data_IF_525518279330
#
_entry.id   IF_525518279330
#
_cell.length_a   1.000
_cell.length_b   1.000
_cell.length_c   1.000
_cell.angle_alpha   90.00
_cell.angle_beta   90.00
_cell.angle_gamma   90.00
#
_symmetry.space_group_name_H-M   'P 1'
#
loop_
_entity.id
_entity.type
_entity.pdbx_description
1 polymer ?
#
# COMPACT_ATOMS: atom_id res chain seq x y z
N UNK A 1 -20.82 -50.28 9.90
CA UNK A 1 -21.33 -48.64 10.20
C UNK A 1 -21.51 -47.79 8.55
N UNK A 2 -20.30 -47.74 8.10
CA UNK A 2 -19.95 -46.50 7.21
C UNK A 2 -20.98 -47.14 6.55
N UNK A 3 -21.15 -48.33 5.25
CA UNK A 3 -22.05 -48.50 4.43
C UNK A 3 -23.17 -48.19 4.71
N UNK A 4 -23.65 -48.44 5.70
CA UNK A 4 -25.46 -48.15 5.68
C UNK A 4 -25.78 -46.82 5.69
N UNK A 5 -24.57 -45.88 6.21
CA UNK A 5 -24.48 -44.34 6.40
C UNK A 5 -24.87 -43.78 5.01
N UNK A 6 -24.36 -44.09 4.01
CA UNK A 6 -24.54 -43.71 2.60
C UNK A 6 -26.27 -43.73 2.07
N UNK A 7 -26.67 -44.86 2.34
CA UNK A 7 -27.86 -44.88 2.10
C UNK A 7 -29.15 -43.73 2.84
N UNK A 8 -28.49 -42.92 3.78
CA UNK A 8 -29.62 -41.97 4.42
C UNK A 8 -29.06 -40.56 4.06
N UNK A 9 -27.87 -39.96 3.11
CA UNK A 9 -27.68 -38.67 2.40
C UNK A 9 -27.06 -37.72 3.39
N UNK A 10 -26.22 -38.85 4.27
CA UNK A 10 -25.20 -37.97 5.26
C UNK A 10 -24.19 -38.30 5.01
N UNK A 11 -23.25 -37.47 4.75
CA UNK A 11 -21.79 -37.44 4.48
C UNK A 11 -20.85 -36.68 5.71
N UNK A 12 -19.72 -37.58 6.14
CA UNK A 12 -18.86 -37.30 7.25
C UNK A 12 -18.00 -35.85 6.56
N UNK A 13 -17.70 -34.95 7.33
CA UNK A 13 -16.70 -33.68 6.94
C UNK A 13 -15.57 -34.58 5.89
N UNK A 14 -14.73 -35.09 6.06
CA UNK A 14 -13.75 -36.10 5.03
C UNK A 14 -14.41 -35.67 3.61
N UNK A 15 -15.68 -36.61 3.61
CA UNK A 15 -16.75 -37.02 2.13
C UNK A 15 -16.98 -35.53 1.68
N UNK A 16 -16.96 -34.64 2.53
CA UNK A 16 -17.78 -33.31 1.65
C UNK A 16 -16.44 -32.21 0.99
N UNK A 17 -15.63 -32.69 2.05
CA UNK A 17 -14.23 -31.77 1.93
C UNK A 17 -13.50 -32.62 0.16
N UNK A 18 -13.80 -33.82 0.30
CA UNK A 18 -13.23 -34.25 -1.01
C UNK A 18 -14.15 -34.09 -2.34
N UNK A 19 -15.70 -34.21 -1.92
CA UNK A 19 -16.49 -33.77 -3.03
C UNK A 19 -16.30 -32.51 -3.83
N UNK A 20 -15.60 -31.49 -2.19
CA UNK A 20 -15.65 -30.28 -2.77
C UNK A 20 -14.46 -29.73 -3.39
N UNK A 21 -13.07 -30.66 -3.22
CA UNK A 21 -12.13 -30.24 -3.67
C UNK A 21 -11.46 -29.53 -3.07
N UNK A 22 -11.60 -29.33 -1.32
CA UNK A 22 -10.89 -28.46 -0.47
C UNK A 22 -10.45 -29.16 1.06
N UNK A 23 -9.82 -28.44 1.69
CA UNK A 23 -9.58 -29.47 2.67
C UNK A 23 -10.55 -29.54 4.25
N UNK A 24 -10.56 -30.49 5.03
CA UNK A 24 -11.63 -30.73 5.85
C UNK A 24 -11.68 -29.21 6.71
N UNK A 25 -10.20 -28.29 7.18
CA UNK A 25 -10.49 -26.87 7.64
C UNK A 25 -10.92 -26.28 7.01
N UNK A 26 -11.35 -26.51 5.71
CA UNK A 26 -12.03 -25.04 5.05
C UNK A 26 -13.16 -25.39 5.25
N UNK A 27 -13.85 -26.71 5.46
CA UNK A 27 -15.24 -26.92 5.87
C UNK A 27 -15.27 -26.30 6.88
N UNK A 28 -14.52 -26.46 7.53
CA UNK A 28 -15.01 -26.13 9.18
C UNK A 28 -15.02 -24.79 9.60
N UNK A 29 -14.19 -24.05 8.61
CA UNK A 29 -14.27 -22.40 8.94
C UNK A 29 -15.73 -21.79 8.11
N UNK A 30 -16.07 -22.81 6.87
CA UNK A 30 -17.49 -22.25 6.54
C UNK A 30 -18.99 -22.51 7.04
N UNK A 31 -18.53 -23.29 7.84
CA UNK A 31 -19.56 -23.89 9.31
C UNK A 31 -19.38 -23.04 10.70
N UNK A 32 -18.40 -22.78 10.70
CA UNK A 32 -18.11 -20.97 11.88
C UNK A 32 -18.43 -19.79 11.19
N UNK A 33 -18.39 -19.75 9.74
CA UNK A 33 -19.45 -19.05 9.51
C UNK A 33 -20.49 -18.69 9.26
N UNK A 34 -21.03 -19.81 8.95
CA UNK A 34 -22.64 -20.07 9.09
C UNK A 34 -23.21 -20.08 7.05
N UNK A 35 -21.91 -20.58 6.93
CA UNK A 35 -21.85 -20.67 5.32
C UNK A 35 -22.38 -22.71 4.93
N UNK A 36 -22.16 -23.32 5.84
CA UNK A 36 -22.75 -24.99 5.91
C UNK A 36 -23.20 -24.74 7.69
N UNK A 37 -23.91 -26.15 7.29
CA UNK A 37 -24.09 -26.41 8.26
C UNK A 37 -24.10 -28.05 9.03
N UNK A 38 -23.71 -28.58 9.63
CA UNK A 38 -24.20 -30.19 9.84
C UNK A 38 -24.27 -30.47 11.08
N UNK A 39 -24.99 -31.99 11.51
CA UNK A 39 -25.55 -32.19 12.62
C UNK A 39 -24.17 -33.48 13.13
N UNK A 40 -24.56 -33.86 14.50
CA UNK A 40 -23.50 -34.51 15.51
C UNK A 40 -24.63 -35.43 15.36
N UNK A 41 -23.52 -36.43 15.47
CA UNK A 41 -24.11 -37.85 16.20
C UNK A 41 -24.06 -38.07 17.96
N UNK A 42 -24.41 -38.80 18.62
CA UNK A 42 -23.79 -38.81 19.57
C UNK A 42 -22.55 -39.36 19.94
N UNK A 43 -21.81 -39.84 18.89
CA UNK A 43 -20.67 -40.16 19.10
C UNK A 43 -19.57 -38.43 18.66
N UNK A 44 -20.61 -37.14 18.61
CA UNK A 44 -19.71 -36.28 18.59
C UNK A 44 -19.05 -35.87 16.69
N UNK A 45 -19.59 -37.37 15.87
CA UNK A 45 -19.00 -36.97 14.62
C UNK A 45 -20.13 -36.15 13.74
N UNK A 46 -19.32 -35.13 12.87
CA UNK A 46 -19.97 -34.01 12.09
C UNK A 46 -20.46 -34.87 10.92
N UNK A 47 -21.42 -34.60 10.31
CA UNK A 47 -22.40 -35.16 9.48
C UNK A 47 -23.18 -34.59 8.95
N UNK A 48 -22.87 -34.33 6.97
CA UNK A 48 -23.66 -33.13 6.31
C UNK A 48 -25.03 -33.67 5.47
N UNK A 49 -25.79 -32.68 5.32
CA UNK A 49 -26.59 -33.66 4.20
C UNK A 49 -25.92 -32.88 2.58
N UNK A 50 -26.57 -34.17 1.60
CA UNK A 50 -26.54 -33.88 0.46
C UNK A 50 -26.50 -32.89 -0.07
N UNK A 51 -27.55 -32.19 0.41
CA UNK A 51 -27.32 -30.20 0.10
C UNK A 51 -26.42 -29.33 0.29
N UNK A 52 -25.83 -29.77 2.10
CA UNK A 52 -24.26 -29.04 2.14
C UNK A 52 -23.24 -29.37 1.60
N UNK A 53 -23.32 -30.84 0.53
CA UNK A 53 -21.78 -31.26 0.06
C UNK A 53 -22.51 -30.49 -1.70
N UNK A 54 -23.48 -30.15 -1.87
CA UNK A 54 -23.82 -29.50 -3.15
C UNK A 54 -23.48 -28.30 -2.12
N UNK A 55 -23.44 -27.13 -1.70
CA UNK A 55 -23.44 -25.83 -1.54
C UNK A 55 -21.91 -25.91 -1.13
N UNK A 56 -21.22 -26.40 -0.47
CA UNK A 56 -19.35 -27.04 -0.42
C UNK A 56 -18.89 -26.85 -1.68
N UNK A 57 -19.48 -27.51 -2.78
CA UNK A 57 -18.82 -27.71 -3.75
C UNK A 57 -19.23 -26.59 -4.99
N UNK A 58 -20.40 -25.48 -4.74
CA UNK A 58 -20.71 -24.35 -4.80
C UNK A 58 -19.57 -22.76 -4.54
N UNK A 59 -19.24 -23.51 -2.95
CA UNK A 59 -18.70 -22.32 -2.46
C UNK A 59 -16.83 -22.82 -2.53
N UNK A 60 -16.67 -24.21 -3.18
CA UNK A 60 -15.60 -24.23 -3.65
C UNK A 60 -15.29 -23.41 -5.49
N UNK A 61 -16.21 -23.30 -6.12
CA UNK A 61 -16.53 -23.20 -7.65
C UNK A 61 -16.22 -21.57 -7.54
N UNK A 62 -17.26 -20.94 -6.40
CA UNK A 62 -16.80 -19.34 -6.41
C UNK A 62 -15.91 -19.17 -6.24
N UNK A 63 -14.93 -19.82 -5.20
CA UNK A 63 -13.60 -19.69 -4.92
C UNK A 63 -11.94 -19.57 -5.52
N UNK A 64 -12.32 -20.86 -6.57
CA UNK A 64 -11.95 -21.31 -7.76
C UNK A 64 -11.98 -20.37 -8.96
N UNK A 65 -13.20 -19.66 -9.00
CA UNK A 65 -13.48 -18.57 -10.14
C UNK A 65 -12.47 -17.24 -9.32
N UNK A 66 -12.77 -17.16 -8.13
CA UNK A 66 -11.87 -15.95 -8.24
C UNK A 66 -10.85 -16.30 -8.27
N UNK A 67 -10.01 -17.12 -7.95
CA UNK A 67 -9.01 -17.48 -7.95
C UNK A 67 -8.14 -17.57 -9.70
N UNK A 68 -9.08 -18.42 -10.56
CA UNK A 68 -8.93 -18.60 -11.80
C UNK A 68 -8.57 -16.82 -12.56
N UNK A 69 -9.66 -16.25 -12.25
CA UNK A 69 -9.33 -14.89 -12.47
C UNK A 69 -8.41 -14.12 -12.23
N UNK A 70 -7.26 -14.50 -11.67
CA UNK A 70 -5.53 -14.59 -10.85
C UNK A 70 -4.95 -15.07 -12.17
N UNK A 71 -5.79 -15.85 -12.62
CA UNK A 71 -4.78 -16.85 -13.70
C UNK A 71 -4.26 -16.52 -15.14
N UNK A 72 -5.65 -15.43 -15.86
CA UNK A 72 -5.83 -14.71 -16.76
C UNK A 72 -5.22 -13.17 -16.89
N UNK A 73 -4.07 -13.14 -16.39
CA UNK A 73 -3.43 -11.79 -15.91
C UNK A 73 -3.79 -11.29 -17.43
N UNK A 74 -4.68 -9.79 -17.07
CA UNK A 74 -4.14 -8.94 -18.03
C UNK A 74 -3.16 -8.75 -18.25
N UNK A 75 -2.50 -8.07 -19.22
CA UNK A 75 -1.53 -7.58 -19.61
C UNK A 75 -1.44 -6.36 -18.18
N UNK A 76 -0.24 -6.45 -17.27
CA UNK A 76 -0.33 -5.49 -15.86
C UNK A 76 -0.76 -4.14 -16.15
N UNK A 77 -1.33 -3.38 -16.04
CA UNK A 77 -1.94 -2.36 -15.80
C UNK A 77 -0.86 -1.49 -15.78
N UNK A 78 -0.75 -0.19 -16.38
CA UNK A 78 0.10 0.80 -16.49
C UNK A 78 0.89 1.28 -14.09
N UNK A 79 -0.50 1.29 -14.00
CA UNK A 79 -0.20 1.48 -12.37
C UNK A 79 0.71 0.32 -11.45
N UNK A 80 0.03 -1.19 -12.50
CA UNK A 80 0.74 -2.17 -11.82
C UNK A 80 2.12 -2.24 -11.69
N UNK A 81 2.19 -2.31 -12.90
CA UNK A 81 4.28 -1.81 -13.59
C UNK A 81 4.77 -1.12 -12.32
N UNK A 82 4.25 0.12 -12.31
CA UNK A 82 4.95 1.03 -11.31
C UNK A 82 5.16 0.49 -10.00
N UNK A 83 3.58 0.10 -9.42
CA UNK A 83 3.44 -0.35 -8.42
C UNK A 83 4.96 -1.61 -7.77
N UNK A 84 4.95 -2.13 -8.80
CA UNK A 84 6.12 -3.53 -8.88
C UNK A 84 7.39 -2.30 -9.01
N UNK A 85 7.24 -1.40 -9.72
CA UNK A 85 8.50 -1.18 -9.61
C UNK A 85 9.47 -0.20 -8.70
N UNK A 86 7.82 0.36 -7.68
CA UNK A 86 8.28 0.94 -6.29
C UNK A 86 8.77 0.12 -5.50
N UNK A 87 8.07 -0.95 -5.44
CA UNK A 87 8.48 -1.84 -4.22
C UNK A 87 9.98 -2.35 -4.31
N UNK A 88 10.44 -2.52 -5.72
CA UNK A 88 11.55 -2.99 -6.27
C UNK A 88 12.45 -1.54 -5.42
N UNK A 89 12.03 -0.63 -5.63
CA UNK A 89 13.15 0.36 -5.48
C UNK A 89 13.23 0.74 -3.79
N UNK A 90 12.13 0.93 -2.90
CA UNK A 90 11.87 0.04 -1.45
C UNK A 90 12.56 -0.89 -0.74
N UNK A 91 12.90 -1.31 -1.75
CA UNK A 91 13.82 -2.67 -1.23
C UNK A 91 14.98 -2.76 -1.56
N UNK A 92 15.63 -1.91 -2.61
CA UNK A 92 16.73 -1.34 -2.87
C UNK A 92 17.36 -0.35 -1.39
N UNK A 93 16.67 0.58 -1.78
CA UNK A 93 17.25 1.48 -0.98
C UNK A 93 17.40 0.81 0.79
N UNK A 94 16.49 0.04 1.31
CA UNK A 94 16.55 -0.83 2.52
C UNK A 94 18.10 -1.66 2.86
N UNK A 95 18.10 -2.41 1.60
CA UNK A 95 19.37 -3.23 1.34
C UNK A 95 20.88 -2.42 1.27
N UNK A 96 20.45 -1.08 0.76
CA UNK A 96 21.83 0.03 0.25
C UNK A 96 22.11 0.16 2.33
N UNK A 97 21.16 0.48 2.84
CA UNK A 97 21.11 0.84 4.37
C UNK A 97 21.60 0.25 5.67
N UNK A 98 21.81 -1.29 5.02
CA UNK A 98 22.67 -2.48 5.76
C UNK A 98 20.59 -3.06 6.60
N UNK A 99 19.21 -2.74 6.47
CA UNK A 99 18.69 -2.73 6.99
C UNK A 99 18.16 -4.08 6.86
N UNK A 100 17.90 -5.14 7.99
CA UNK A 100 16.82 -6.21 7.39
C UNK A 100 15.09 -5.95 7.48
N UNK A 101 14.42 -6.92 6.84
CA UNK A 101 13.03 -6.48 7.02
C UNK A 101 12.53 -6.59 8.18
N UNK A 102 13.15 -7.06 8.85
CA UNK A 102 12.59 -6.79 10.39
C UNK A 102 12.39 -5.97 11.03
N UNK A 103 13.59 -5.05 11.15
CA UNK A 103 14.30 -3.77 11.46
C UNK A 103 13.81 -3.15 11.09
N UNK A 104 13.84 -2.57 10.32
CA UNK A 104 12.43 -1.81 8.87
C UNK A 104 11.78 -1.63 9.18
N UNK A 105 10.66 -2.95 9.37
CA UNK A 105 9.59 -2.96 9.70
C UNK A 105 9.10 -2.37 11.09
N UNK A 106 9.67 -2.79 12.13
CA UNK A 106 10.04 -2.40 13.12
C UNK A 106 10.31 -0.71 13.69
N UNK A 107 11.16 -0.36 12.68
CA UNK A 107 11.37 1.43 12.82
C UNK A 107 10.02 2.05 12.07
N UNK A 108 9.39 1.74 11.22
CA UNK A 108 8.57 1.87 10.40
C UNK A 108 7.08 2.07 10.94
N UNK A 109 7.21 1.38 12.11
CA UNK A 109 6.04 0.76 12.94
C UNK A 109 4.77 -0.13 12.16
N UNK A 110 5.47 -1.01 11.31
CA UNK A 110 4.40 -2.12 10.67
C UNK A 110 5.14 -3.45 10.59
N UNK A 111 4.21 -4.41 9.88
CA UNK A 111 4.52 -5.26 10.35
C UNK A 111 5.57 -5.82 9.18
N UNK A 112 6.16 -7.08 8.96
CA UNK A 112 7.16 -7.33 8.28
C UNK A 112 6.42 -8.19 6.77
N UNK A 113 5.36 -8.82 7.06
CA UNK A 113 4.76 -9.44 6.21
C UNK A 113 4.46 -8.25 5.07
N UNK A 114 3.61 -7.17 5.66
CA UNK A 114 3.07 -6.29 4.80
C UNK A 114 4.45 -5.46 4.49
N UNK A 115 5.36 -5.14 5.07
CA UNK A 115 6.67 -4.53 4.10
C UNK A 115 7.29 -5.33 2.79
N UNK A 116 7.12 -6.93 3.25
CA UNK A 116 7.38 -8.30 2.32
C UNK A 116 6.88 -7.92 1.11
N UNK A 117 5.39 -7.60 1.13
CA UNK A 117 4.92 -7.65 0.11
C UNK A 117 4.48 -6.35 -0.34
N UNK A 118 5.09 -5.27 0.15
CA UNK A 118 5.00 -4.10 -0.64
C UNK A 118 6.77 -4.08 -1.28
N UNK A 119 7.68 -4.73 -1.02
CA UNK A 119 8.55 -5.06 -1.34
C UNK A 119 8.72 -5.56 -2.96
N UNK A 120 8.01 -6.49 -2.99
CA UNK A 120 7.71 -7.69 -4.31
C UNK A 120 6.40 -6.76 -5.01
N UNK A 121 6.13 -5.43 -4.64
CA UNK A 121 4.77 -4.82 -5.20
C UNK A 121 3.44 -5.51 -5.46
N UNK A 122 3.22 -6.55 -4.28
CA UNK A 122 1.62 -7.32 -3.87
C UNK A 122 0.38 -6.37 -3.53
N UNK A 123 1.24 -5.32 -2.45
CA UNK A 123 0.06 -4.38 -2.06
C UNK A 123 1.26 -2.80 -2.12
N UNK A 124 0.56 -1.81 -2.50
CA UNK A 124 0.75 -0.65 -2.50
C UNK A 124 1.09 -0.14 -0.62
N UNK A 125 1.72 1.01 -0.71
CA UNK A 125 1.94 1.65 0.35
C UNK A 125 1.41 3.25 0.09
N UNK A 126 0.79 3.75 1.59
CA UNK A 126 0.27 5.06 1.45
C UNK A 126 1.36 6.42 1.10
N UNK A 127 1.65 6.99 0.81
CA UNK A 127 2.17 8.16 1.59
C UNK A 127 2.75 8.22 2.54
N UNK A 128 1.88 8.48 3.67
CA UNK A 128 2.54 8.61 5.20
C UNK A 128 3.64 7.50 5.76
N UNK A 129 3.04 5.84 5.08
CA UNK A 129 4.19 4.99 5.18
C UNK A 129 5.63 5.20 4.30
N UNK A 130 5.38 5.41 3.49
CA UNK A 130 6.19 5.99 2.34
C UNK A 130 7.25 7.22 3.08
N UNK A 131 6.89 8.09 3.65
CA UNK A 131 7.72 8.88 4.51
C UNK A 131 8.48 8.36 5.51
N UNK A 132 7.41 7.85 6.05
CA UNK A 132 8.34 7.14 7.62
C UNK A 132 9.42 5.93 7.07
N UNK A 133 9.27 5.19 5.85
CA UNK A 133 10.24 4.65 5.07
C UNK A 133 11.51 5.14 4.99
N UNK A 134 10.85 6.68 3.81
CA UNK A 134 12.18 7.70 4.27
C UNK A 134 12.72 8.03 4.93
N UNK A 135 12.58 8.40 6.24
CA UNK A 135 12.72 8.23 7.78
C UNK A 135 14.02 7.46 8.63
N UNK A 136 12.92 6.30 8.54
CA UNK A 136 13.88 5.05 8.79
C UNK A 136 15.26 4.67 7.86
N UNK A 137 15.14 5.33 6.74
CA UNK A 137 16.62 4.62 5.75
C UNK A 137 17.03 5.94 6.37
N UNK A 138 16.82 6.86 6.50
CA UNK A 138 17.40 8.55 6.41
C UNK A 138 17.79 8.76 5.05
N UNK A 139 16.73 8.52 4.46
CA UNK A 139 16.65 9.14 2.73
C UNK A 139 15.74 10.31 2.58
N UNK A 140 15.83 10.93 1.40
CA UNK A 140 14.40 11.67 0.99
C UNK A 140 13.15 10.73 0.52
N UNK A 141 12.34 11.38 0.44
CA UNK A 141 11.32 10.75 -0.31
C UNK A 141 11.01 10.38 -1.32
N UNK A 142 11.86 11.52 -2.49
CA UNK A 142 12.38 11.18 -3.87
C UNK A 142 13.75 10.42 -4.18
N UNK A 143 14.39 9.84 -2.92
CA UNK A 143 15.48 9.11 -2.68
C UNK A 143 14.59 7.30 -3.25
N UNK A 144 13.16 7.27 -3.24
CA UNK A 144 12.84 6.05 -3.66
C UNK A 144 12.39 6.19 -5.21
N UNK A 145 12.65 7.37 -5.75
CA UNK A 145 12.55 7.22 -7.26
C UNK A 145 13.70 7.05 -8.07
N UNK A 146 13.60 6.69 -9.54
CA UNK A 146 14.61 6.43 -10.07
C UNK A 146 15.92 6.58 -10.09
N UNK A 147 17.08 6.44 -10.05
CA UNK A 147 18.28 7.04 -9.99
C UNK A 147 18.60 7.83 -11.34
N UNK A 148 17.97 9.12 -11.39
CA UNK A 148 18.75 9.74 -12.79
C UNK A 148 19.98 10.69 -12.48
N UNK A 149 20.74 10.59 -13.41
CA UNK A 149 22.16 11.04 -12.94
C UNK A 149 21.73 12.12 -12.36
N UNK A 150 22.64 12.51 -11.14
CA UNK A 150 22.77 13.68 -10.09
C UNK A 150 23.05 14.96 -10.79
N UNK A 151 23.79 14.60 -12.09
CA UNK A 151 24.59 15.75 -12.74
C UNK A 151 23.89 16.40 -13.25
N UNK A 152 22.63 16.15 -13.81
CA UNK A 152 21.29 16.29 -15.04
C UNK A 152 20.77 17.58 -14.12
N UNK A 153 21.12 18.82 -14.89
CA UNK A 153 20.08 19.73 -14.46
C UNK A 153 18.67 20.42 -14.74
N UNK A 154 18.96 19.01 -15.96
CA UNK A 154 17.53 19.62 -16.66
C UNK A 154 16.66 18.53 -16.72
N UNK A 155 15.87 17.85 -16.05
CA UNK A 155 15.01 17.18 -16.28
C UNK A 155 13.74 17.08 -17.46
N UNK A 156 13.69 16.31 -18.12
CA UNK A 156 12.42 16.34 -19.34
C UNK A 156 11.71 15.21 -19.04
N UNK A 157 10.05 15.91 -19.44
CA UNK A 157 9.01 15.10 -19.03
C UNK A 157 9.10 13.87 -19.34
N UNK A 158 9.82 13.55 -20.42
CA UNK A 158 9.93 11.85 -20.64
C UNK A 158 10.78 10.97 -19.50
N UNK A 159 11.69 11.49 -18.62
CA UNK A 159 12.94 11.45 -17.70
C UNK A 159 12.48 11.58 -16.67
N UNK A 160 10.94 11.89 -16.38
CA UNK A 160 10.63 12.51 -14.33
C UNK A 160 10.54 10.88 -14.14
N UNK A 161 11.08 10.24 -13.14
CA UNK A 161 10.72 9.66 -12.48
C UNK A 161 9.32 9.33 -11.40
N UNK A 162 8.60 8.43 -11.31
CA UNK A 162 7.04 8.85 -11.16
C UNK A 162 7.37 7.00 -9.99
N UNK A 163 6.54 7.77 -8.81
CA UNK A 163 6.39 6.80 -7.91
C UNK A 163 4.86 6.73 -7.60
N UNK A 164 4.19 5.57 -7.78
CA UNK A 164 3.01 5.41 -7.97
C UNK A 164 2.89 4.59 -6.39
N UNK A 165 1.75 4.93 -5.56
CA UNK A 165 1.74 4.78 -3.72
C UNK A 165 0.27 3.51 -4.27
N UNK A 166 -0.37 3.45 -3.04
CA UNK A 166 -1.27 2.87 -2.94
C UNK A 166 -2.76 3.50 -3.10
N UNK A 167 -3.68 3.43 -3.98
CA UNK A 167 -4.87 3.52 -4.53
C UNK A 167 -4.90 4.67 -5.39
N UNK A 168 -3.69 4.42 -6.26
CA UNK A 168 -3.37 5.65 -7.61
C UNK A 168 -2.53 6.75 -7.17
N UNK A 169 -2.48 7.08 -5.74
CA UNK A 169 -1.98 8.43 -5.60
C UNK A 169 -0.41 8.24 -6.21
N UNK A 170 0.46 9.71 -6.51
CA UNK A 170 1.43 9.15 -7.44
C UNK A 170 2.38 10.49 -7.00
N UNK A 171 3.46 10.56 -6.52
CA UNK A 171 4.68 11.60 -6.72
C UNK A 171 6.00 11.72 -8.55
N UNK A 172 5.97 12.77 -9.26
CA UNK A 172 6.22 12.58 -9.94
C UNK A 172 7.31 13.85 -9.94
N UNK A 173 9.01 13.82 -9.96
CA UNK A 173 9.98 14.37 -9.55
C UNK A 173 10.40 15.48 -10.78
N UNK A 174 10.39 16.49 -10.16
CA UNK A 174 11.08 17.46 -10.99
C UNK A 174 12.30 17.89 -11.41
N UNK A 175 13.10 16.82 -10.69
CA UNK A 175 14.73 17.13 -10.29
C UNK A 175 14.87 15.84 -10.02
N UNK A 176 16.36 15.64 -10.19
CA UNK A 176 17.30 14.36 -10.16
C UNK A 176 16.87 14.34 -8.71
N UNK A 177 16.75 12.76 -8.01
CA UNK A 177 16.42 12.82 -6.70
C UNK A 177 17.28 13.28 -5.74
N UNK A 178 17.67 13.92 -4.84
CA UNK A 178 18.33 14.20 -3.64
C UNK A 178 20.01 14.79 -4.04
N UNK A 179 19.34 14.97 -5.38
CA UNK A 179 20.85 16.28 -5.68
C UNK A 179 20.77 17.71 -5.46
N UNK A 180 19.63 17.65 -4.74
CA UNK A 180 19.43 19.76 -4.28
C UNK A 180 18.39 19.16 -2.84
N UNK A 181 18.85 20.57 -2.44
CA UNK A 181 17.95 20.44 -0.85
C UNK A 181 16.54 21.04 -1.06
N UNK A 182 16.31 21.70 -2.39
CA UNK A 182 15.21 21.98 -3.00
C UNK A 182 14.57 20.31 -3.70
N UNK A 183 13.41 19.60 -3.34
CA UNK A 183 12.73 18.89 -3.72
C UNK A 183 11.57 18.98 -4.71
N UNK A 184 11.77 19.77 -6.06
CA UNK A 184 10.12 19.72 -6.05
C UNK A 184 9.63 18.41 -6.83
N UNK A 185 8.09 18.10 -6.80
CA UNK A 185 7.76 17.14 -7.52
C UNK A 185 6.40 17.43 -7.94
N UNK A 186 5.33 17.02 -8.37
CA UNK A 186 3.74 16.64 -9.25
C UNK A 186 3.51 15.90 -8.08
N UNK A 187 2.44 16.13 -7.08
CA UNK A 187 1.52 15.30 -6.84
C UNK A 187 0.23 15.10 -7.11
N UNK A 188 0.00 14.07 -7.93
CA UNK A 188 -1.23 13.56 -8.40
C UNK A 188 -2.49 12.54 -7.38
N UNK A 189 -3.56 13.30 -7.08
CA UNK A 189 -4.48 12.25 -6.03
C UNK A 189 -5.75 12.09 -7.19
N UNK A 190 -5.70 10.69 -7.29
CA UNK A 190 -6.99 10.40 -7.60
C UNK A 190 -8.21 11.20 -6.70
N UNK A 191 -9.55 10.79 -6.75
CA UNK A 191 -10.75 11.89 -6.10
C UNK A 191 -10.65 10.90 -5.71
N UNK A 192 -11.40 11.26 -3.58
CA UNK A 192 -11.25 10.45 -2.96
C UNK A 192 -10.05 10.18 -2.12
N UNK A 193 -8.90 10.09 -1.83
CA UNK A 193 -7.72 9.89 -1.92
C UNK A 193 -7.06 10.83 -1.17
N UNK A 194 -5.66 10.21 -0.48
CA UNK A 194 -5.30 11.51 0.33
C UNK A 194 -4.17 10.57 0.80
N UNK A 195 -3.02 11.51 1.56
CA UNK A 195 -2.39 11.48 2.32
C UNK A 195 -2.30 10.20 3.26
N UNK A 196 -2.93 9.34 3.44
CA UNK A 196 -2.84 8.51 4.09
C UNK A 196 -3.08 7.95 5.52
N UNK A 197 -3.15 9.90 6.07
CA UNK A 197 -3.30 10.16 7.35
C UNK A 197 -1.88 11.52 8.23
N UNK A 198 -1.92 11.82 9.25
CA UNK A 198 -1.29 12.81 9.29
C UNK A 198 0.56 12.56 9.18
N UNK A 199 1.27 13.70 9.03
CA UNK A 199 2.30 13.57 8.18
C UNK A 199 3.11 14.60 9.39
N UNK A 200 4.83 14.69 9.75
CA UNK A 200 4.96 15.90 10.43
C UNK A 200 6.81 15.74 9.61
N UNK A 201 7.09 16.59 9.18
CA UNK A 201 8.17 16.79 8.44
C UNK A 201 9.24 17.81 9.10
N UNK A 202 10.36 17.47 8.84
CA UNK A 202 11.43 18.32 9.03
C UNK A 202 11.90 19.42 8.71
N UNK A 203 11.17 19.68 7.42
CA UNK A 203 11.64 20.92 6.38
C UNK A 203 10.24 21.30 6.23
N UNK A 204 10.33 22.66 5.91
CA UNK A 204 8.97 23.44 4.96
C UNK A 204 8.80 22.98 3.58
N UNK A 205 7.23 22.95 3.44
CA UNK A 205 6.78 22.62 1.80
C UNK A 205 5.79 23.62 1.61
N UNK A 206 6.06 23.57 -0.14
CA UNK A 206 5.52 25.14 -0.42
C UNK A 206 4.58 23.95 -1.44
N UNK A 207 3.28 23.93 -1.42
CA UNK A 207 2.55 23.45 -1.94
C UNK A 207 1.40 23.99 -3.05
N UNK A 208 1.55 24.03 -4.44
CA UNK A 208 0.36 25.00 -5.35
C UNK A 208 -0.26 24.48 -6.06
N UNK A 209 -1.77 24.59 -6.43
CA UNK A 209 -2.59 23.36 -6.78
C UNK A 209 -2.90 23.87 -8.15
N UNK A 210 -1.96 22.82 -9.26
CA UNK A 210 -2.15 23.11 -10.40
C UNK A 210 -3.71 23.21 -11.14
N UNK A 211 -4.25 21.77 -10.30
CA UNK A 211 -5.62 21.44 -11.04
C UNK A 211 -6.47 20.70 -10.13
N UNK A 212 -7.77 20.58 -10.35
CA UNK A 212 -8.51 19.77 -8.77
C UNK A 212 -8.96 20.65 -7.85
N UNK A 213 -8.86 20.01 -6.62
CA UNK A 213 -8.96 20.35 -5.29
C UNK A 213 -8.67 19.35 -4.26
N UNK A 214 -7.79 20.29 -3.13
CA UNK A 214 -6.94 19.41 -2.56
C UNK A 214 -7.47 20.19 -1.12
N UNK A 215 -7.87 19.33 -0.12
CA UNK A 215 -8.42 20.04 1.05
C UNK A 215 -7.28 19.40 2.39
N UNK A 216 -6.52 20.38 2.96
CA UNK A 216 -5.43 20.23 3.93
C UNK A 216 -5.77 20.37 5.25
N UNK A 217 -5.24 19.55 5.73
CA UNK A 217 -5.25 19.86 7.46
C UNK A 217 -4.07 19.77 7.86
N UNK A 218 -4.12 21.17 8.90
CA UNK A 218 -2.25 21.24 9.67
C UNK A 218 -2.77 22.37 10.99
N UNK A 219 -1.72 22.59 10.94
CA UNK A 219 -1.47 23.17 12.70
C UNK A 219 -1.56 22.24 13.73
N UNK A 220 -1.86 22.92 15.38
CA UNK A 220 -1.78 21.74 16.21
C UNK A 220 -3.35 21.55 16.74
N UNK A 221 -4.45 22.13 15.66
CA UNK A 221 -5.79 22.51 15.68
C UNK A 221 -6.17 21.89 14.69
N UNK A 222 -5.71 21.01 13.72
CA UNK A 222 -5.75 20.49 12.78
C UNK A 222 -7.04 20.98 11.84
N UNK A 223 -6.64 22.33 11.73
CA UNK A 223 -7.52 23.31 11.09
C UNK A 223 -7.57 23.10 9.67
N UNK A 224 -9.12 23.37 8.87
CA UNK A 224 -8.96 22.49 7.27
C UNK A 224 -9.31 23.78 6.29
N UNK A 225 -8.79 23.63 5.43
CA UNK A 225 -8.35 24.42 4.23
C UNK A 225 -8.56 24.06 3.18
N UNK A 226 -9.48 24.38 2.42
CA UNK A 226 -9.90 23.72 1.22
C UNK A 226 -9.43 24.62 -0.33
N UNK A 227 -8.55 24.30 -0.72
CA UNK A 227 -7.60 24.97 -1.79
C UNK A 227 -7.86 24.36 -3.16
N UNK A 228 -8.28 25.21 -4.02
CA UNK A 228 -8.67 25.07 -5.44
C UNK A 228 -7.48 25.53 -6.55
N UNK A 229 -7.66 25.38 -7.76
CA UNK A 229 -6.36 25.86 -9.08
C UNK A 229 -6.26 27.32 -8.48
N UNK A 230 -4.73 27.20 -8.33
CA UNK A 230 -4.49 28.99 -8.32
C UNK A 230 -3.87 28.82 -6.85
N UNK A 231 -4.69 28.31 -5.90
CA UNK A 231 -4.38 28.61 -4.56
C UNK A 231 -3.01 27.74 -3.96
N UNK A 232 -2.35 28.14 -2.84
CA UNK A 232 -1.39 27.84 -2.42
C UNK A 232 -1.14 27.94 -0.87
N UNK A 233 -0.34 26.88 -0.17
CA UNK A 233 -0.41 27.05 1.08
C UNK A 233 0.96 26.53 1.14
N UNK A 234 1.82 27.26 2.92
CA UNK A 234 3.18 27.11 3.21
C UNK A 234 2.79 26.03 4.40
N UNK A 235 3.61 24.86 4.52
CA UNK A 235 3.44 23.63 5.94
C UNK A 235 5.19 23.67 6.39
N UNK A 236 4.36 24.47 7.71
CA UNK A 236 5.65 24.50 8.32
C UNK A 236 6.57 23.23 8.80
N UNK A 237 7.98 23.51 8.84
CA UNK A 237 8.81 22.14 9.60
C UNK A 237 8.05 21.92 10.74
N UNK A 238 8.36 20.83 11.20
CA UNK A 238 7.58 20.12 12.08
C UNK A 238 6.34 20.28 12.80
N UNK A 239 5.21 20.69 11.65
CA UNK A 239 4.03 21.55 11.95
C UNK A 239 3.01 19.89 11.28
N UNK A 240 2.27 19.36 12.18
CA UNK A 240 1.45 18.55 12.15
C UNK A 240 0.43 18.84 10.48
N UNK A 241 0.51 17.83 9.43
CA UNK A 241 -0.79 18.09 8.15
C UNK A 241 -0.65 16.74 7.54
N UNK A 242 -2.34 16.95 7.18
CA UNK A 242 -2.34 16.02 6.24
C UNK A 242 -3.38 16.69 4.90
N UNK A 243 -3.53 16.10 3.96
CA UNK A 243 -4.37 16.43 2.64
C UNK A 243 -5.01 15.15 2.14
N UNK A 244 -5.94 15.75 1.65
CA UNK A 244 -6.69 14.75 0.48
C UNK A 244 -7.77 15.29 -0.79
N UNK A 245 -7.66 14.56 -1.49
CA UNK A 245 -8.74 14.94 -2.78
C UNK A 245 -10.23 14.78 -2.41
N UNK A 246 -11.29 15.70 -1.64
CA UNK A 246 -12.31 15.84 -1.72
C UNK A 246 -13.36 16.21 -3.05
N UNK A 247 -12.05 16.63 -3.88
CA UNK A 247 -12.84 17.04 -5.55
C UNK A 247 -13.65 15.84 -6.43
N UNK A 248 -13.96 16.16 -7.53
CA UNK A 248 -14.79 15.70 -8.67
C UNK A 248 -14.17 14.92 -9.57
N UNK A 249 -12.30 15.39 -9.50
CA UNK A 249 -11.21 14.48 -10.22
C UNK A 249 -10.41 14.40 -9.77
N UNK A 250 -9.44 13.64 -10.45
CA UNK A 250 -7.83 14.09 -9.84
C UNK A 250 -7.05 15.55 -9.71
N UNK A 251 -6.62 15.72 -8.53
CA UNK A 251 -5.96 16.80 -8.50
C UNK A 251 -4.62 16.85 -8.28
N UNK A 252 -4.17 17.88 -9.06
CA UNK A 252 -2.49 17.80 -9.47
C UNK A 252 -2.51 19.34 -8.67
N UNK A 253 -0.61 19.11 -7.94
CA UNK A 253 -0.28 20.33 -7.01
C UNK A 253 1.33 19.92 -7.31
N UNK A 254 2.20 21.39 -7.55
CA UNK A 254 3.14 21.06 -7.48
C UNK A 254 3.68 21.31 -6.26
N UNK A 255 4.83 20.67 -5.83
CA UNK A 255 5.12 20.28 -4.26
C UNK A 255 6.44 20.23 -3.96
N UNK A 256 7.34 21.26 -3.40
CA UNK A 256 8.55 21.08 -3.09
C UNK A 256 8.55 21.98 -1.59
N UNK A 257 9.91 20.37 -1.57
CA UNK A 257 9.98 20.27 0.12
C UNK A 257 11.06 20.65 -0.18
N UNK A 258 11.67 21.73 0.80
CA UNK A 258 12.72 22.16 2.08
C UNK A 258 13.11 21.12 2.80
N UNK A 259 13.99 20.18 2.26
CA UNK A 259 15.06 18.94 2.83
C UNK A 259 15.93 19.85 3.41
N UNK A 260 16.00 20.59 4.48
CA UNK A 260 16.88 21.11 5.73
C UNK A 260 18.12 20.09 4.99
N UNK A 261 18.93 20.19 4.73
CA UNK A 261 20.48 19.25 4.81
C UNK A 261 20.91 18.86 6.12
N UNK A 262 20.38 17.15 5.95
CA UNK A 262 20.73 17.01 7.52
C UNK A 262 22.73 17.13 7.03
N UNK A 263 23.39 18.41 7.40
CA UNK A 263 24.36 18.65 7.58
C UNK A 263 24.67 17.22 8.18
N UNK A 264 25.83 16.49 7.59
CA UNK A 264 26.94 15.87 8.35
C UNK A 264 27.56 16.98 9.38
N UNK A 265 27.41 16.74 10.67
CA UNK A 265 28.19 17.51 11.68
C UNK A 265 29.84 16.77 11.60
N UNK A 266 30.32 17.65 10.98
CA UNK A 266 31.40 17.14 10.63
C UNK A 266 31.94 16.88 12.10
N UNK A 267 33.09 15.81 12.41
CA UNK A 267 33.29 15.75 13.63
C UNK A 267 34.49 16.90 14.08
N UNK A 268 34.40 17.40 15.26
CA UNK A 268 34.67 18.77 15.99
C UNK A 268 35.86 17.94 16.26
N UNK A 269 36.68 18.58 14.94
CA UNK A 269 38.42 18.40 15.92
C UNK A 269 38.63 18.83 16.61
N UNK A 270 38.62 18.30 18.31
CA UNK A 270 38.98 18.56 18.97
C UNK A 270 40.03 19.22 18.87
N UNK A 271 40.47 20.56 19.36
CA UNK A 271 42.13 21.11 19.41
C UNK A 271 42.68 20.85 20.52
#
# INVERSE_FOLDING_TARGET
MVRQRRKAGLHPIGDVAAAAGVTTQTIRLWEKRGQLSSTRTDGGQRLFTGEMVKRAAELAAGSRRSQHHQAARPAASPDMIELASTGMRIRRARIEHGLSQQDAAKRIGISRSFLSTVERGESGVSTKVLAKMADAFGIAMSGFAVAADPKKRVMRVADRPRTVLAEGVSWEELVAPSSHDLEPALLHVPRGRGSGGVFVRPGESFVFVLEGTLTFQTGERLEEFVLGKGDAIVLDAGVPFSWRNDGKATATALWVELIGSVRKKAPEKKG
#
